data_IF_478228769732
#
_entry.id   IF_478228769732
#
_cell.length_a   1.000
_cell.length_b   1.000
_cell.length_c   1.000
_cell.angle_alpha   90.00
_cell.angle_beta   90.00
_cell.angle_gamma   90.00
#
_symmetry.space_group_name_H-M   'P 1'
#
loop_
_entity.id
_entity.type
_entity.pdbx_description
1 polymer ?
#
# COMPACT_ATOMS: atom_id res chain seq x y z
N UNK A 1 -11.64 19.73 -2.37
CA UNK A 1 -12.39 19.18 -1.20
C UNK A 1 -11.84 18.15 -1.36
N UNK A 2 -10.99 17.78 -0.13
CA UNK A 2 -10.98 16.16 -0.16
C UNK A 2 -11.73 15.66 0.84
N UNK A 3 -12.30 14.76 0.22
CA UNK A 3 -13.57 13.63 1.04
C UNK A 3 -13.01 13.91 2.15
N UNK A 4 -13.40 14.03 3.55
CA UNK A 4 -13.03 14.27 4.76
C UNK A 4 -13.32 12.44 4.98
N UNK A 5 -11.99 11.62 4.90
CA UNK A 5 -11.47 10.79 5.53
C UNK A 5 -11.83 10.94 6.97
N UNK A 6 -12.30 9.97 7.54
CA UNK A 6 -12.47 10.67 9.19
C UNK A 6 -10.81 10.51 9.68
N UNK A 7 -10.15 11.60 9.97
CA UNK A 7 -8.72 11.36 10.15
C UNK A 7 -8.58 10.81 11.43
N UNK A 8 -9.44 10.22 12.60
CA UNK A 8 -9.42 9.57 13.67
C UNK A 8 -8.94 7.87 13.19
N UNK A 9 -10.08 7.29 12.31
CA UNK A 9 -9.79 6.07 11.31
C UNK A 9 -8.41 5.88 10.43
N UNK A 10 -7.80 6.88 9.87
CA UNK A 10 -6.48 6.82 9.33
C UNK A 10 -5.71 6.91 10.12
N UNK A 11 -5.29 7.78 11.44
CA UNK A 11 -4.53 7.58 12.37
C UNK A 11 -4.76 6.04 12.44
N UNK A 12 -5.86 5.65 13.35
CA UNK A 12 -6.05 4.13 14.26
C UNK A 12 -4.95 3.43 13.35
N UNK A 13 -5.91 3.37 11.71
CA UNK A 13 -5.16 2.19 10.82
C UNK A 13 -3.58 2.50 10.66
N UNK A 14 -3.28 3.59 10.62
CA UNK A 14 -1.68 3.79 10.30
C UNK A 14 -0.88 3.17 11.77
N UNK A 15 -1.21 3.72 13.29
CA UNK A 15 -0.79 3.15 14.24
C UNK A 15 -0.94 1.19 14.38
N UNK A 16 -2.04 0.67 14.07
CA UNK A 16 -2.13 -0.49 13.36
C UNK A 16 -1.11 -1.52 13.23
N UNK A 17 -0.96 -0.60 11.63
CA UNK A 17 0.38 -1.06 10.81
C UNK A 17 1.54 -0.65 11.29
N UNK A 18 2.25 0.31 12.37
CA UNK A 18 2.93 0.78 12.92
C UNK A 18 3.51 -0.73 13.93
N UNK A 19 2.29 -0.89 14.94
CA UNK A 19 2.28 -2.02 15.78
C UNK A 19 2.60 -3.20 15.06
N UNK A 20 1.79 -3.84 13.80
CA UNK A 20 1.64 -4.77 13.76
C UNK A 20 3.18 -5.01 12.74
N UNK A 21 3.54 -3.96 12.17
CA UNK A 21 4.97 -4.24 11.28
C UNK A 21 6.15 -4.52 12.49
N UNK A 22 6.31 -3.61 13.93
CA UNK A 22 7.43 -4.28 14.59
C UNK A 22 7.22 -4.94 15.43
N UNK A 23 6.07 -5.67 15.68
CA UNK A 23 5.74 -6.61 16.10
C UNK A 23 5.65 -7.97 15.71
N UNK A 24 5.50 -8.14 13.91
CA UNK A 24 6.65 -9.13 13.31
C UNK A 24 7.61 -9.29 13.11
N UNK A 25 7.87 -8.17 12.95
CA UNK A 25 9.17 -8.26 13.36
C UNK A 25 10.35 -8.63 14.61
N UNK A 26 9.59 -8.31 15.35
CA UNK A 26 10.03 -8.59 16.53
C UNK A 26 9.81 -10.28 16.98
N UNK A 27 8.69 -10.48 16.31
CA UNK A 27 8.20 -12.18 16.39
C UNK A 27 9.43 -12.72 15.27
N UNK A 28 9.96 -12.30 14.05
CA UNK A 28 10.90 -13.27 13.78
C UNK A 28 12.02 -13.27 14.20
N UNK A 29 12.45 -12.09 14.40
CA UNK A 29 13.79 -12.12 15.27
C UNK A 29 14.11 -12.51 16.70
N UNK A 30 13.27 -12.31 17.40
CA UNK A 30 13.43 -13.05 18.67
C UNK A 30 12.27 -14.04 19.49
N UNK A 31 11.75 -14.18 18.30
CA UNK A 31 11.01 -15.81 18.18
C UNK A 31 11.62 -16.97 16.99
N UNK A 32 11.80 -16.56 15.72
CA UNK A 32 11.88 -17.53 14.66
C UNK A 32 13.34 -17.51 14.79
N UNK A 33 13.97 -16.71 14.75
CA UNK A 33 16.25 -16.95 15.18
C UNK A 33 16.10 -16.84 16.33
N UNK A 34 15.57 -16.71 17.46
CA UNK A 34 15.62 -17.31 18.93
C UNK A 34 16.85 -16.09 19.38
N UNK A 35 17.08 -15.33 18.98
CA UNK A 35 17.95 -13.99 19.02
C UNK A 35 17.66 -13.39 20.32
N UNK A 36 19.09 -13.33 21.64
CA UNK A 36 18.35 -12.67 22.64
C UNK A 36 17.94 -10.89 22.32
N UNK A 37 16.55 -10.71 23.37
CA UNK A 37 16.23 -10.11 23.03
C UNK A 37 17.02 -8.34 23.32
N UNK A 38 17.10 -7.13 22.28
CA UNK A 38 17.74 -5.93 21.93
C UNK A 38 16.73 -5.23 21.33
N UNK A 39 16.97 -4.11 22.58
CA UNK A 39 16.15 -3.15 22.19
C UNK A 39 16.20 -1.99 20.96
N UNK A 40 17.92 -2.14 20.86
CA UNK A 40 18.34 -1.46 19.57
C UNK A 40 17.71 -1.79 18.29
N UNK A 41 17.75 -3.45 17.85
CA UNK A 41 17.09 -4.28 17.24
C UNK A 41 15.88 -3.82 16.91
N UNK A 42 15.31 -3.58 17.97
CA UNK A 42 13.67 -3.33 17.87
C UNK A 42 13.42 -1.94 17.51
N UNK A 43 14.03 -1.15 18.35
CA UNK A 43 14.30 0.12 17.78
C UNK A 43 14.09 0.34 16.19
N UNK A 44 15.29 -0.32 15.36
CA UNK A 44 15.04 -0.02 13.81
C UNK A 44 13.66 -0.72 13.37
N UNK A 45 13.28 -1.55 13.62
CA UNK A 45 12.14 -2.22 13.31
C UNK A 45 10.80 -1.18 13.79
N UNK A 46 10.89 -0.59 14.72
CA UNK A 46 10.01 0.48 14.96
C UNK A 46 9.97 1.90 13.74
N UNK A 47 11.20 1.76 13.32
CA UNK A 47 11.38 3.21 12.57
C UNK A 47 10.63 2.46 11.05
N UNK A 48 11.00 1.43 10.50
CA UNK A 48 10.23 0.70 9.41
C UNK A 48 8.66 0.55 9.69
N UNK A 49 8.06 0.26 10.84
CA UNK A 49 6.74 0.59 11.14
C UNK A 49 6.30 2.01 11.19
N UNK A 50 7.49 2.91 11.47
CA UNK A 50 6.63 4.36 11.47
C UNK A 50 6.60 4.66 9.75
N UNK A 51 7.97 4.16 8.82
CA UNK A 51 7.90 4.75 7.36
C UNK A 51 6.33 3.86 6.73
N UNK A 52 6.20 2.70 7.44
CA UNK A 52 4.57 2.16 6.48
C UNK A 52 3.48 2.47 7.41
N UNK A 53 3.78 2.78 8.48
CA UNK A 53 1.90 3.81 9.23
C UNK A 53 2.30 5.01 8.11
N UNK A 54 3.28 5.75 7.71
CA UNK A 54 3.14 6.80 7.14
C UNK A 54 2.87 6.82 6.30
N UNK A 55 3.48 5.73 4.85
CA UNK A 55 2.70 5.04 3.43
C UNK A 55 1.20 5.16 4.04
N UNK A 56 0.79 3.94 4.81
CA UNK A 56 -0.69 3.72 4.79
C UNK A 56 -1.29 4.70 4.98
N UNK A 57 -1.01 5.81 6.02
CA UNK A 57 -1.68 7.21 6.31
C UNK A 57 -1.93 7.71 5.03
N UNK A 58 -1.16 8.05 4.22
CA UNK A 58 -0.88 8.57 2.30
C UNK A 58 -1.82 7.86 1.88
N UNK A 59 -2.00 6.03 2.16
CA UNK A 59 -3.17 5.78 1.10
C UNK A 59 -3.84 5.88 1.15
N UNK A 60 -4.65 6.38 2.45
CA UNK A 60 -5.96 6.23 3.03
C UNK A 60 -6.25 8.20 2.88
N UNK A 61 -5.66 8.81 3.12
CA UNK A 61 -5.95 9.92 2.29
C UNK A 61 -6.43 10.46 1.27
N UNK A 62 -5.39 9.94 0.72
CA UNK A 62 -5.98 9.62 -1.18
C UNK A 62 -7.02 9.07 -1.62
N UNK A 63 -7.65 7.99 -0.88
CA UNK A 63 -8.63 6.79 -0.76
C UNK A 63 -8.52 5.89 -2.19
N UNK A 64 -6.89 5.84 -2.17
CA UNK A 64 -6.19 4.72 -3.02
C UNK A 64 -6.28 3.39 -2.41
N UNK A 65 -7.90 2.78 -2.63
CA UNK A 65 -8.35 1.60 -2.65
C UNK A 65 -7.58 0.40 -3.43
N UNK A 66 -7.33 0.37 -4.37
CA UNK A 66 -6.37 -0.17 -5.14
C UNK A 66 -4.84 -0.35 -4.72
N UNK A 67 -4.30 0.42 -4.83
CA UNK A 67 -2.77 0.71 -4.15
C UNK A 67 -3.03 0.07 -2.71
N UNK A 68 -3.47 0.07 -1.71
CA UNK A 68 -4.30 -0.46 -0.50
C UNK A 68 -4.14 -2.17 -0.39
N UNK A 69 -5.11 -2.38 -1.33
CA UNK A 69 -5.48 -3.49 -1.38
C UNK A 69 -4.41 -4.55 -1.68
N UNK A 70 -3.37 -4.14 -2.63
CA UNK A 70 -2.38 -4.64 -3.59
C UNK A 70 -1.22 -4.51 -2.48
N UNK A 71 -1.36 -2.94 -1.19
CA UNK A 71 -0.71 -3.70 -0.51
C UNK A 71 -0.25 -4.12 0.56
N UNK A 72 -1.28 -4.63 0.78
CA UNK A 72 -1.91 -5.34 2.26
C UNK A 72 -1.48 -6.20 2.05
N UNK A 73 -1.32 -7.80 0.70
CA UNK A 73 -1.03 -8.54 -0.58
C UNK A 73 0.00 -9.02 -0.75
N UNK A 74 0.95 -7.52 -0.71
CA UNK A 74 1.91 -7.75 -1.11
C UNK A 74 2.97 -7.76 0.82
N UNK A 75 2.28 -7.49 1.48
CA UNK A 75 2.96 -7.07 2.83
C UNK A 75 2.30 -8.42 3.44
N UNK A 76 1.73 -9.07 3.46
CA UNK A 76 1.11 -10.46 4.14
C UNK A 76 2.36 -11.58 3.50
N UNK A 77 2.39 -11.12 2.01
CA UNK A 77 3.31 -12.27 1.12
C UNK A 77 4.80 -11.71 1.62
N UNK A 78 5.41 -11.07 2.05
CA UNK A 78 6.53 -10.50 2.54
C UNK A 78 7.12 -10.67 3.43
N UNK A 79 6.01 -10.60 4.79
CA UNK A 79 6.16 -10.96 6.01
C UNK A 79 6.43 -12.89 6.06
N UNK A 80 5.52 -13.08 5.20
CA UNK A 80 5.43 -14.95 4.86
C UNK A 80 6.74 -15.12 4.62
N UNK A 81 7.72 -14.50 3.91
CA UNK A 81 8.68 -15.04 3.17
C UNK A 81 10.00 -14.82 3.85
N UNK A 82 10.17 -13.75 4.76
CA UNK A 82 10.54 -13.51 5.90
C UNK A 82 10.65 -14.42 7.00
N UNK A 83 9.20 -15.30 7.45
CA UNK A 83 9.20 -16.00 8.44
C UNK A 83 9.46 -17.43 7.92
N UNK A 84 9.78 -17.77 6.51
CA UNK A 84 10.19 -18.94 5.70
C UNK A 84 11.57 -18.88 5.91
N UNK A 85 12.30 -18.18 5.14
CA UNK A 85 14.02 -18.05 5.13
C UNK A 85 14.13 -18.19 6.87
N UNK A 86 13.51 -17.33 7.72
CA UNK A 86 14.02 -17.29 9.25
C UNK A 86 13.93 -18.74 9.85
N UNK A 87 12.54 -19.63 9.54
CA UNK A 87 12.46 -21.01 10.44
C UNK A 87 13.12 -21.93 9.61
N UNK A 88 14.00 -21.67 8.04
CA UNK A 88 14.36 -22.89 7.68
C UNK A 88 15.93 -23.07 7.27
N UNK A 89 16.36 -21.44 7.23
CA UNK A 89 17.60 -20.51 6.62
C UNK A 89 19.07 -21.57 7.70
N UNK A 90 19.96 -21.66 7.45
CA UNK A 90 21.28 -21.77 7.93
C UNK A 90 21.76 -20.31 8.47
N UNK A 91 22.39 -20.37 9.73
CA UNK A 91 22.47 -18.75 10.34
C UNK A 91 23.66 -17.83 9.31
N UNK A 92 23.19 -16.88 9.90
CA UNK A 92 24.02 -15.47 9.01
C UNK A 92 23.28 -15.07 7.86
N UNK A 93 23.68 -15.81 6.67
CA UNK A 93 23.27 -15.27 5.11
C UNK A 93 21.55 -15.50 4.98
N UNK A 94 20.85 -16.24 5.62
CA UNK A 94 19.17 -16.17 5.41
C UNK A 94 18.87 -15.00 6.11
N UNK A 95 19.07 -15.12 7.26
CA UNK A 95 18.69 -13.85 7.91
C UNK A 95 18.87 -12.86 7.01
N UNK A 96 19.59 -12.33 6.98
CA UNK A 96 19.79 -11.03 5.34
C UNK A 96 19.31 -11.02 4.15
N UNK A 97 19.40 -12.13 3.93
CA UNK A 97 18.58 -12.45 2.69
C UNK A 97 17.06 -12.71 2.89
N UNK A 98 16.24 -12.99 3.72
CA UNK A 98 15.06 -12.76 4.24
C UNK A 98 14.80 -11.61 4.25
N UNK A 99 15.79 -10.62 4.85
CA UNK A 99 15.24 -9.52 5.40
C UNK A 99 15.54 -8.09 4.46
N UNK A 100 16.17 -8.55 3.52
CA UNK A 100 16.44 -8.16 1.77
C UNK A 100 15.25 -8.40 1.36
N UNK A 101 15.44 -9.66 0.77
CA UNK A 101 14.03 -10.23 0.12
C UNK A 101 12.47 -9.54 0.91
N UNK A 102 12.33 -9.25 1.72
CA UNK A 102 10.99 -8.42 2.81
C UNK A 102 11.29 -6.98 2.09
N UNK A 103 12.45 -5.99 2.14
CA UNK A 103 12.38 -4.79 1.62
C UNK A 103 12.35 -4.72 -0.13
N UNK A 104 12.93 -5.36 -1.03
CA UNK A 104 12.45 -5.58 -2.24
C UNK A 104 11.19 -6.18 -2.34
N UNK A 105 10.18 -6.99 -2.04
CA UNK A 105 8.84 -6.75 -1.96
C UNK A 105 8.02 -5.88 -1.72
N UNK A 106 8.26 -5.30 -0.94
CA UNK A 106 7.98 -3.96 -0.29
C UNK A 106 7.79 -2.70 -1.25
N UNK A 107 8.85 -2.92 -1.69
CA UNK A 107 9.28 -1.68 -2.54
C UNK A 107 9.03 -2.09 -3.92
N UNK A 108 8.66 -3.13 -4.43
CA UNK A 108 8.52 -3.62 -5.41
C UNK A 108 6.59 -3.25 -5.53
N UNK A 109 6.04 -3.68 -4.51
CA UNK A 109 4.41 -4.02 -4.27
C UNK A 109 4.19 -1.75 -3.96
N UNK A 110 5.02 -1.51 -3.73
CA UNK A 110 4.82 0.06 -3.36
C UNK A 110 4.65 1.04 -4.95
N UNK A 111 5.73 0.09 -5.19
CA UNK A 111 5.95 1.46 -6.87
C UNK A 111 4.74 0.61 -7.86
N UNK A 112 4.66 -0.82 -7.49
CA UNK A 112 3.12 -1.30 -8.44
C UNK A 112 2.17 -0.68 -7.79
N UNK A 113 1.67 -0.36 -6.70
CA UNK A 113 1.06 0.67 -5.98
C UNK A 113 0.01 1.91 -6.85
N UNK A 114 1.80 2.50 -6.41
CA UNK A 114 2.10 4.03 -7.16
C UNK A 114 1.51 3.73 -8.46
N UNK A 115 2.39 2.81 -9.36
CA UNK A 115 1.79 2.77 -11.15
C UNK A 115 0.33 2.37 -11.25
N UNK A 116 -0.58 1.46 -11.05
CA UNK A 116 -1.84 0.71 -10.51
C UNK A 116 -2.38 2.64 -10.39
N UNK A 117 -2.63 3.15 -9.45
CA UNK A 117 -3.16 4.49 -9.62
C UNK A 117 -3.06 5.49 -10.60
N UNK A 118 -1.64 5.53 -10.59
CA UNK A 118 -1.60 6.38 -12.00
C UNK A 118 -2.49 5.63 -13.26
N UNK A 119 -2.43 4.75 -13.56
CA UNK A 119 -3.32 3.96 -14.79
C UNK A 119 -4.74 4.20 -14.47
N UNK A 120 -5.21 4.27 -13.66
CA UNK A 120 -6.89 4.46 -12.95
C UNK A 120 -6.79 5.73 -13.16
N UNK A 121 -6.14 6.42 -12.53
CA UNK A 121 -6.35 7.91 -12.67
C UNK A 121 -6.60 8.53 -14.08
N UNK A 122 -5.80 8.21 -14.42
CA UNK A 122 -5.85 8.18 -16.33
C UNK A 122 -6.64 7.75 -16.78
N UNK A 123 -7.52 6.68 -16.66
CA UNK A 123 -8.68 6.18 -17.38
C UNK A 123 -9.86 6.48 -17.29
N UNK A 124 -9.25 6.95 -15.73
CA UNK A 124 -10.70 7.97 -15.07
C UNK A 124 -11.18 9.19 -15.95
N UNK A 125 -10.11 9.65 -15.79
CA UNK A 125 -10.13 11.15 -16.71
C UNK A 125 -10.44 11.19 -18.46
N UNK A 126 -9.79 9.56 -19.22
CA UNK A 126 -10.32 9.49 -20.11
C UNK A 126 -11.62 9.07 -20.69
N UNK A 127 -12.35 8.76 -19.55
CA UNK A 127 -13.73 8.08 -19.55
C UNK A 127 -14.62 9.26 -19.11
N UNK A 128 -14.40 10.36 -18.56
CA UNK A 128 -14.88 11.46 -18.29
C UNK A 128 -15.08 12.37 -19.49
N UNK A 129 -13.89 12.49 -20.21
CA UNK A 129 -13.72 13.16 -21.34
C UNK A 129 -14.57 12.86 -22.16
N UNK A 130 -14.29 11.29 -22.57
CA UNK A 130 -15.63 10.52 -23.79
C UNK A 130 -17.48 10.72 -23.38
N UNK A 131 -17.60 10.64 -22.18
CA UNK A 131 -18.67 11.08 -21.47
C UNK A 131 -19.55 12.71 -21.86
N UNK A 132 -18.23 13.38 -21.84
CA UNK A 132 -18.86 14.83 -21.93
C UNK A 132 -18.82 15.29 -23.30
N UNK A 133 -17.86 14.78 -24.36
CA UNK A 133 -18.21 14.27 -25.79
C UNK A 133 -19.48 13.89 -26.13
N UNK A 134 -19.34 12.71 -25.49
CA UNK A 134 -20.99 11.89 -25.81
C UNK A 134 -22.27 12.94 -25.79
N UNK A 135 -22.48 13.82 -24.64
CA UNK A 135 -23.80 14.08 -23.88
C UNK A 135 -23.73 15.78 -25.01
N UNK A 136 -22.29 16.50 -25.49
CA UNK A 136 -22.10 17.85 -26.52
C UNK A 136 -22.86 16.92 -27.57
N UNK A 137 -22.71 15.74 -27.99
CA UNK A 137 -23.11 15.23 -29.52
C UNK A 137 -24.48 15.16 -29.32
N UNK A 138 -24.77 14.44 -28.27
CA UNK A 138 -26.54 14.35 -28.21
C UNK A 138 -27.41 15.67 -27.76
N UNK A 139 -26.71 16.44 -27.04
CA UNK A 139 -27.10 17.85 -27.24
C UNK A 139 -27.24 18.80 -28.22
N UNK A 140 -26.34 18.52 -29.36
CA UNK A 140 -26.52 19.24 -30.60
C UNK A 140 -27.33 18.81 -31.32
N UNK A 141 -27.73 17.35 -31.68
CA UNK A 141 -28.74 16.45 -32.35
C UNK A 141 -29.94 17.05 -31.83
N UNK A 142 -30.33 16.57 -30.42
CA UNK A 142 -31.76 17.74 -29.98
C UNK A 142 -31.95 18.78 -30.33
N UNK A 143 -31.45 19.85 -30.21
CA UNK A 143 -31.23 20.76 -30.60
C UNK A 143 -31.29 21.27 -32.19
N UNK A 144 -30.77 20.81 -33.09
CA UNK A 144 -31.02 20.41 -34.69
C UNK A 144 -32.74 20.24 -34.79
N UNK A 145 -32.93 18.57 -34.16
CA UNK A 145 -34.35 18.24 -34.22
C UNK A 145 -35.57 19.18 -33.57
N UNK A 146 -35.23 19.84 -32.57
CA UNK A 146 -36.00 21.19 -32.04
C UNK A 146 -36.17 22.40 -33.08
N UNK A 147 -34.85 22.17 -34.24
CA UNK A 147 -35.04 23.85 -35.23
C UNK A 147 -36.04 23.08 -36.27
N UNK A 148 -36.51 22.05 -36.82
CA UNK A 148 -36.56 21.73 -37.75
C UNK A 148 -37.93 21.53 -38.49
N UNK A 149 -38.83 21.70 -36.77
CA UNK A 149 -40.55 21.81 -36.84
C UNK A 149 -41.49 23.42 -36.50
#
# INVERSE_FOLDING_TARGET
MLKKVNLKKQILISVIFLGLTTGLFALAIFGSLGKSFDSHILLNHFFLGLAIGIYIFILIQFNFNAAFLLFILGYVFSFAILFYNYSFGQEGFTELAGFLGWIVVMILVIALGIALEILLHVRRKQKALRLVERNSIEAEVIVKENHED
#
